data_IF_693245415289
#
_entry.id   IF_693245415289
#
_cell.length_a   1.000
_cell.length_b   1.000
_cell.length_c   1.000
_cell.angle_alpha   90.00
_cell.angle_beta   90.00
_cell.angle_gamma   90.00
#
_symmetry.space_group_name_H-M   'P 1'
#
loop_
_entity.id
_entity.type
_entity.pdbx_description
1 polymer ?
#
# COMPACT_ATOMS: atom_id res chain seq x y z
N UNK A 1 -22.67 13.92 3.88
CA UNK A 1 -21.26 13.28 4.58
C UNK A 1 -21.51 12.81 5.95
N UNK A 2 -21.31 11.87 6.29
CA UNK A 2 -21.17 11.28 7.41
C UNK A 2 -19.78 11.26 8.60
N UNK A 3 -20.26 11.78 9.51
CA UNK A 3 -18.80 12.73 9.93
C UNK A 3 -18.18 11.25 11.30
N UNK A 4 -18.83 10.39 11.72
CA UNK A 4 -18.33 9.42 12.32
C UNK A 4 -18.43 8.20 11.44
N UNK A 5 -18.17 7.99 10.68
CA UNK A 5 -18.27 6.46 9.30
C UNK A 5 -17.19 6.02 9.59
N UNK A 6 -16.74 5.35 10.08
CA UNK A 6 -15.41 3.90 10.05
C UNK A 6 -14.97 4.00 8.50
N UNK A 7 -13.43 3.92 8.91
CA UNK A 7 -12.91 3.72 7.68
C UNK A 7 -13.24 2.21 7.53
N UNK A 8 -13.14 1.22 8.35
CA UNK A 8 -14.07 -0.17 8.00
C UNK A 8 -14.79 -0.33 6.93
N UNK A 9 -15.58 0.51 6.91
CA UNK A 9 -16.80 0.66 5.38
C UNK A 9 -15.92 1.08 4.03
N UNK A 10 -15.09 1.58 3.90
CA UNK A 10 -13.76 1.78 2.61
C UNK A 10 -12.72 1.29 2.58
N UNK A 11 -12.08 0.72 3.54
CA UNK A 11 -11.18 0.27 3.10
C UNK A 11 -10.91 -1.30 2.60
N UNK A 12 -9.94 -1.53 1.81
CA UNK A 12 -10.31 -2.98 1.43
C UNK A 12 -9.61 -4.18 1.99
N UNK A 13 -10.31 -4.83 1.94
CA UNK A 13 -10.00 -6.42 2.87
C UNK A 13 -9.82 -7.52 2.29
N UNK A 14 -9.28 -7.40 0.81
CA UNK A 14 -8.92 -8.48 0.06
C UNK A 14 -7.56 -8.08 0.14
N UNK A 15 -6.90 -8.84 1.15
CA UNK A 15 -5.62 -8.12 1.80
C UNK A 15 -4.63 -9.73 0.48
N UNK A 16 -3.67 -8.65 0.21
CA UNK A 16 -2.41 -9.20 -0.34
C UNK A 16 -1.08 -8.67 0.05
N UNK A 17 -0.31 -9.39 0.30
CA UNK A 17 0.75 -9.66 1.49
C UNK A 17 2.15 -10.28 0.86
N UNK A 18 3.11 -10.02 1.33
CA UNK A 18 4.55 -10.27 1.11
C UNK A 18 5.27 -10.49 2.89
N UNK A 19 6.06 -11.21 2.75
CA UNK A 19 7.16 -11.25 3.56
C UNK A 19 8.06 -11.18 3.54
N UNK A 20 9.25 -10.97 4.46
CA UNK A 20 10.57 -10.47 3.95
C UNK A 20 11.57 -11.51 3.32
N UNK A 21 10.74 -12.94 3.60
CA UNK A 21 11.27 -14.08 2.51
C UNK A 21 11.01 -14.12 1.41
N UNK A 22 9.91 -13.31 0.58
CA UNK A 22 9.57 -13.05 -0.68
C UNK A 22 10.17 -12.37 -1.56
N UNK A 23 10.99 -12.75 -2.52
CA UNK A 23 11.58 -11.88 -3.33
C UNK A 23 11.10 -10.50 -4.40
N UNK A 24 11.71 -9.51 -5.44
CA UNK A 24 10.99 -8.67 -5.88
C UNK A 24 10.10 -8.83 -6.88
N UNK A 25 10.39 -10.34 -7.53
CA UNK A 25 9.89 -10.65 -8.38
C UNK A 25 8.36 -11.01 -8.22
N UNK A 26 8.65 -11.82 -6.98
CA UNK A 26 6.61 -12.01 -6.41
C UNK A 26 6.22 -10.87 -6.14
N UNK A 27 7.03 -9.74 -6.09
CA UNK A 27 6.15 -8.44 -5.64
C UNK A 27 5.82 -7.76 -6.80
N UNK A 28 6.64 -7.42 -7.78
CA UNK A 28 6.78 -6.88 -9.30
C UNK A 28 5.30 -7.95 -9.85
N UNK A 29 4.97 -9.10 -9.83
CA UNK A 29 4.18 -9.88 -10.08
C UNK A 29 2.66 -9.88 -9.57
N UNK A 30 2.97 -9.52 -8.24
CA UNK A 30 1.49 -9.32 -7.71
C UNK A 30 0.88 -7.90 -7.82
N UNK A 31 1.99 -6.83 -8.12
CA UNK A 31 1.06 -5.65 -8.58
C UNK A 31 0.60 -5.66 -9.91
N UNK A 32 0.97 -6.76 -10.58
CA UNK A 32 0.25 -6.37 -12.12
C UNK A 32 -0.61 -7.41 -12.41
N UNK A 33 -0.95 -8.34 -11.20
CA UNK A 33 -1.90 -9.40 -11.64
C UNK A 33 -2.73 -8.63 -10.69
N UNK A 34 -2.78 -7.88 -9.72
CA UNK A 34 -4.09 -7.57 -8.71
C UNK A 34 -4.00 -5.73 -9.10
N UNK A 35 -3.40 -5.22 -10.04
CA UNK A 35 -3.94 -3.75 -10.09
C UNK A 35 -3.50 -3.32 -9.14
N UNK A 36 -2.55 -3.48 -8.49
CA UNK A 36 -2.88 -2.87 -6.58
C UNK A 36 -0.99 -1.87 -6.61
N UNK A 37 -1.07 -0.75 -6.15
CA UNK A 37 0.47 0.47 -5.85
C UNK A 37 0.88 -0.59 -4.64
N UNK A 38 0.34 -0.72 -3.77
CA UNK A 38 1.08 -1.12 -2.23
C UNK A 38 0.38 -2.09 -1.79
N UNK A 39 1.36 -3.35 -0.93
CA UNK A 39 1.39 -4.12 -0.84
C UNK A 39 1.84 -4.12 0.91
N UNK A 40 1.34 -4.70 1.85
CA UNK A 40 1.60 -4.81 3.07
C UNK A 40 2.88 -5.96 3.39
N UNK A 41 3.83 -5.37 3.90
CA UNK A 41 4.60 -6.69 4.57
C UNK A 41 4.47 -6.75 5.56
N UNK A 42 4.15 -7.96 5.98
CA UNK A 42 3.98 -9.31 7.43
C UNK A 42 4.88 -10.32 7.78
N UNK A 43 4.40 -10.27 9.32
CA UNK A 43 5.47 -11.10 9.68
C UNK A 43 4.27 -11.65 11.18
N UNK A 44 4.22 -12.82 10.94
CA UNK A 44 2.60 -13.54 11.81
C UNK A 44 2.19 -12.74 11.92
N UNK A 45 1.06 -12.00 10.91
CA UNK A 45 0.02 -11.52 10.53
C UNK A 45 0.10 -9.98 10.66
N UNK A 46 1.06 -9.62 11.49
CA UNK A 46 1.58 -8.43 12.01
C UNK A 46 2.09 -7.03 10.92
N UNK A 47 1.85 -6.30 10.72
CA UNK A 47 2.23 -5.36 9.76
C UNK A 47 3.99 -4.96 10.14
N UNK A 48 5.10 -4.75 8.92
CA UNK A 48 6.69 -4.36 9.75
C UNK A 48 6.75 -3.89 8.12
N UNK A 49 5.72 -3.38 7.53
CA UNK A 49 6.44 -2.61 6.21
C UNK A 49 5.83 -2.55 5.07
N UNK A 50 5.65 -1.47 4.19
CA UNK A 50 4.98 -1.26 3.60
C UNK A 50 5.89 -0.83 1.95
N UNK A 51 5.43 -1.44 0.87
CA UNK A 51 6.44 -1.63 -0.34
C UNK A 51 5.24 -0.80 -1.47
N UNK A 52 5.65 -0.04 -2.07
CA UNK A 52 5.43 0.89 -2.87
C UNK A 52 5.41 0.08 -4.55
N UNK A 53 4.53 0.32 -5.67
CA UNK A 53 5.04 -0.34 -6.61
C UNK A 53 6.17 0.74 -7.36
N UNK A 54 5.96 2.22 -6.71
CA UNK A 54 6.81 3.59 -7.21
C UNK A 54 8.40 3.03 -6.55
N UNK A 55 8.31 2.00 -5.45
CA UNK A 55 9.84 1.51 -5.09
C UNK A 55 10.40 0.82 -6.05
N UNK A 56 9.63 -0.42 -6.65
CA UNK A 56 10.26 -1.23 -7.65
C UNK A 56 10.35 -0.30 -9.05
N UNK A 57 9.34 0.29 -9.57
CA UNK A 57 9.55 1.00 -10.55
C UNK A 57 11.41 2.30 -10.75
N UNK A 58 11.46 2.59 -9.50
CA UNK A 58 12.60 3.54 -9.79
C UNK A 58 13.85 2.54 -9.87
N UNK A 59 13.72 1.45 -8.72
CA UNK A 59 15.03 0.44 -9.28
C UNK A 59 14.85 0.38 -10.31
N UNK A 60 13.86 -0.04 -11.35
CA UNK A 60 14.17 -0.79 -13.04
C UNK A 60 14.51 0.84 -13.68
N UNK A 61 14.21 1.66 -13.12
CA UNK A 61 14.11 2.92 -14.38
C UNK A 61 15.61 3.34 -13.95
N UNK A 62 16.34 3.25 -12.68
CA UNK A 62 18.12 3.21 -12.38
C UNK A 62 18.61 2.63 -13.58
N UNK A 63 18.29 0.95 -13.65
CA UNK A 63 18.70 0.08 -14.03
C UNK A 63 18.99 0.16 -15.38
N UNK A 64 17.48 0.53 -16.06
CA UNK A 64 17.70 0.78 -17.49
C UNK A 64 18.46 1.92 -18.34
N UNK A 65 18.97 3.09 -17.20
CA UNK A 65 19.90 4.05 -17.50
C UNK A 65 21.54 3.76 -17.68
N UNK A 66 21.57 2.70 -17.01
CA UNK A 66 23.31 2.38 -17.03
C UNK A 66 23.08 1.16 -18.00
N UNK A 67 22.21 0.74 -18.56
CA UNK A 67 22.22 -0.64 -19.44
C UNK A 67 21.07 -0.53 -20.34
N UNK A 68 21.48 -0.83 -21.78
CA UNK A 68 20.60 -1.06 -22.75
C UNK A 68 20.06 -2.46 -22.97
N UNK A 69 20.38 -3.45 -22.21
CA UNK A 69 19.53 -4.95 -21.97
C UNK A 69 18.86 -4.75 -20.73
N UNK A 70 17.54 -5.62 -21.13
CA UNK A 70 16.65 -5.91 -20.16
C UNK A 70 17.19 -7.24 -19.25
N UNK A 71 18.53 -7.75 -19.61
CA UNK A 71 18.71 -8.80 -18.26
C UNK A 71 19.34 -8.15 -17.41
N UNK A 72 19.38 -7.06 -17.00
CA UNK A 72 19.67 -6.58 -16.24
C UNK A 72 18.54 -5.93 -14.91
N UNK A 73 17.72 -5.71 -15.06
CA UNK A 73 16.69 -5.82 -14.18
C UNK A 73 16.63 -7.24 -13.23
N UNK A 74 17.05 -7.91 -13.86
CA UNK A 74 17.36 -9.37 -12.94
C UNK A 74 18.27 -8.94 -12.09
N UNK A 75 19.47 -8.47 -11.73
CA UNK A 75 20.62 -8.64 -11.27
C UNK A 75 20.33 -7.31 -9.95
N UNK A 76 19.62 -6.38 -10.45
CA UNK A 76 19.05 -6.06 -9.46
C UNK A 76 18.09 -6.35 -8.79
N UNK A 77 17.52 -7.15 -8.64
CA UNK A 77 16.32 -7.78 -8.22
C UNK A 77 17.02 -8.44 -7.16
N UNK A 78 17.94 -9.27 -7.95
CA UNK A 78 18.34 -10.57 -6.87
C UNK A 78 19.30 -9.99 -5.77
N UNK A 79 20.31 -8.64 -5.79
CA UNK A 79 20.51 -8.41 -4.70
C UNK A 79 20.14 -7.30 -4.05
N UNK A 80 18.59 -7.03 -4.37
CA UNK A 80 17.83 -6.21 -3.11
C UNK A 80 16.75 -7.13 -2.74
N UNK A 81 16.65 -6.80 -1.51
CA UNK A 81 15.36 -7.25 -0.64
C UNK A 81 14.72 -6.76 -0.61
N UNK A 82 13.11 -7.30 0.00
CA UNK A 82 11.75 -6.49 -0.01
C UNK A 82 12.42 -5.45 1.38
N UNK A 83 13.00 -6.06 2.28
CA UNK A 83 13.18 -5.21 3.67
C UNK A 83 13.92 -4.32 3.27
N UNK A 84 14.98 -3.83 2.59
CA UNK A 84 16.17 -2.94 1.79
C UNK A 84 14.95 -1.91 1.16
N UNK A 85 14.19 -2.20 0.87
CA UNK A 85 12.82 -1.11 -0.11
C UNK A 85 11.81 -0.75 0.33
N UNK A 86 10.71 -1.37 1.38
CA UNK A 86 9.92 -1.26 1.87
C UNK A 86 10.03 0.17 2.86
N UNK A 87 8.88 0.99 3.17
CA UNK A 87 8.63 1.63 4.07
C UNK A 87 8.56 0.78 5.76
N UNK A 88 9.50 1.07 6.77
CA UNK A 88 9.58 0.50 8.16
C UNK A 88 8.60 1.21 8.65
N UNK A 89 8.22 0.25 9.60
CA UNK A 89 7.14 1.05 10.71
C UNK A 89 6.45 1.80 10.00
N UNK A 90 5.21 1.35 8.80
CA UNK A 90 4.29 2.06 8.46
C UNK A 90 3.20 2.88 9.16
N UNK A 91 3.02 4.06 9.54
CA UNK A 91 1.61 4.21 10.14
C UNK A 91 0.96 3.92 9.84
N UNK A 92 0.38 2.82 11.29
CA UNK A 92 -1.11 2.30 11.21
C UNK A 92 -1.97 2.43 12.01
N UNK A 93 -3.16 2.13 11.58
CA UNK A 93 -4.76 2.39 12.04
C UNK A 93 -5.41 1.45 12.47
N UNK A 94 -6.32 1.75 13.63
CA UNK A 94 -7.54 0.92 13.90
C UNK A 94 -8.79 1.10 12.77
N UNK A 95 -9.43 -0.14 12.91
CA UNK A 95 -10.71 -0.59 11.93
C UNK A 95 -11.63 1.06 12.60
N UNK A 96 -11.63 1.19 13.92
CA UNK A 96 -12.38 1.89 14.29
C UNK A 96 -12.10 3.46 13.97
N UNK A 97 -11.43 4.00 13.25
CA UNK A 97 -10.77 5.25 13.40
C UNK A 97 -11.46 6.08 12.12
N UNK A 98 -12.31 7.05 12.41
CA UNK A 98 -13.10 8.00 11.44
C UNK A 98 -12.59 7.61 10.24
N UNK A 99 -13.24 7.95 9.12
CA UNK A 99 -12.75 8.06 7.47
C UNK A 99 -12.16 9.72 8.17
N UNK A 100 -12.85 10.45 8.57
CA UNK A 100 -12.09 11.88 8.83
C UNK A 100 -10.86 12.14 9.23
N UNK A 101 -10.46 10.87 10.41
CA UNK A 101 -9.36 10.75 10.81
C UNK A 101 -8.16 10.30 9.70
N UNK A 102 -8.99 9.46 8.87
CA UNK A 102 -7.81 8.87 7.96
C UNK A 102 -7.43 9.90 7.00
N UNK A 103 -8.47 11.16 6.66
CA UNK A 103 -8.29 12.06 5.19
C UNK A 103 -7.05 12.85 5.84
N UNK A 104 -7.08 13.41 7.73
CA UNK A 104 -6.24 14.02 8.40
C UNK A 104 -5.04 13.50 8.19
N UNK A 105 -4.40 12.19 8.24
CA UNK A 105 -3.40 11.51 8.78
C UNK A 105 -2.59 11.82 7.23
N UNK A 106 -3.33 10.98 6.50
CA UNK A 106 -3.33 11.43 4.84
C UNK A 106 -2.48 12.37 4.16
N UNK A 107 -3.52 13.52 4.84
CA UNK A 107 -3.68 15.60 4.48
C UNK A 107 -1.76 15.80 4.97
N UNK A 108 -1.15 15.61 5.89
CA UNK A 108 -0.28 15.76 6.87
C UNK A 108 1.13 15.06 6.50
N UNK A 109 0.86 13.40 6.13
CA UNK A 109 1.66 12.84 5.99
C UNK A 109 1.95 12.45 4.48
N UNK A 110 2.91 12.10 3.84
CA UNK A 110 3.20 11.97 2.59
C UNK A 110 3.21 10.12 2.32
N UNK A 111 1.81 9.69 2.60
CA UNK A 111 1.97 8.54 2.68
C UNK A 111 0.86 8.45 1.68
N UNK A 112 0.30 7.22 0.87
CA UNK A 112 -0.30 7.41 -0.12
C UNK A 112 -1.32 6.21 0.26
N UNK A 113 -0.78 5.28 1.15
CA UNK A 113 -1.90 3.84 1.09
C UNK A 113 -1.60 3.92 3.17
N UNK A 114 -2.15 3.01 4.02
CA UNK A 114 -2.74 2.76 5.86
C UNK A 114 -2.76 1.55 6.03
N UNK A 115 -1.62 0.81 6.14
CA UNK A 115 -2.33 -0.55 6.74
C UNK A 115 -3.27 -0.10 7.97
N UNK A 116 -4.77 -1.03 7.70
CA UNK A 116 -6.05 -0.97 9.07
C UNK A 116 -5.62 -2.60 9.97
N UNK A 117 -5.77 -2.30 11.04
CA UNK A 117 -5.46 -3.19 12.07
C UNK A 117 -6.00 -3.54 13.20
N UNK A 118 -6.24 -4.77 13.53
CA UNK A 118 -7.09 -4.61 14.84
C UNK A 118 -6.47 -5.55 15.86
N UNK A 119 -6.01 -5.35 16.85
CA UNK A 119 -5.50 -5.87 18.01
C UNK A 119 -4.14 -6.15 17.54
N UNK A 120 -3.69 -5.31 16.76
CA UNK A 120 -2.23 -5.35 15.92
C UNK A 120 -1.97 -6.69 14.93
N UNK A 121 -3.38 -7.30 14.73
CA UNK A 121 -3.23 -7.94 13.03
C UNK A 121 -3.94 -7.04 12.38
N UNK A 122 -3.73 -7.42 10.82
CA UNK A 122 -3.69 -6.91 9.95
C UNK A 122 -4.95 -7.20 9.47
N UNK A 123 -5.88 -6.20 9.17
CA UNK A 123 -7.61 -6.43 8.32
C UNK A 123 -7.71 -5.53 7.30
N UNK A 124 -6.96 -4.45 6.93
CA UNK A 124 -7.24 -3.85 5.71
C UNK A 124 -6.17 -3.22 5.49
N UNK A 125 -6.32 -2.07 4.61
CA UNK A 125 -5.48 -1.17 3.91
C UNK A 125 -6.21 -0.34 3.06
N UNK A 126 -5.95 0.99 3.29
CA UNK A 126 -6.80 2.55 2.57
C UNK A 126 -6.05 3.29 2.21
N UNK A 127 -6.80 3.27 0.83
CA UNK A 127 -5.10 4.40 0.31
C UNK A 127 -5.87 5.56 -0.49
N UNK A 128 -5.42 7.02 -0.81
CA UNK A 128 -5.63 7.75 -1.13
C UNK A 128 -6.88 7.43 -2.00
N UNK A 129 -7.14 6.48 -3.29
CA UNK A 129 -8.07 6.38 -3.97
C UNK A 129 -9.04 5.88 -3.15
N UNK A 130 -9.51 5.56 -2.19
CA UNK A 130 -10.25 4.68 -1.98
C UNK A 130 -10.97 5.98 -1.28
N UNK A 131 -10.30 6.76 -0.41
CA UNK A 131 -10.60 8.12 -0.21
C UNK A 131 -11.61 9.08 -1.23
N UNK A 132 -10.30 8.63 -2.39
CA UNK A 132 -10.95 9.82 -3.69
C UNK A 132 -12.61 9.15 -4.38
N UNK A 133 -12.90 7.99 -4.08
CA UNK A 133 -13.92 7.43 -4.14
C UNK A 133 -14.62 7.17 -3.37
N UNK A 134 -14.77 7.31 -2.30
CA UNK A 134 -15.75 7.56 -0.96
C UNK A 134 -15.95 9.21 -0.90
N UNK A 135 -15.33 10.28 -1.48
CA UNK A 135 -15.96 11.29 -2.05
C UNK A 135 -16.82 11.99 -3.22
N UNK A 136 -16.33 10.91 -4.83
CA UNK A 136 -17.02 11.16 -5.30
C UNK A 136 -18.48 10.21 -5.30
N UNK A 137 -18.49 9.42 -4.32
CA UNK A 137 -19.99 8.60 -3.90
C UNK A 137 -20.96 9.45 -3.20
N UNK A 138 -20.01 10.57 -2.34
CA UNK A 138 -20.74 11.38 -1.56
C UNK A 138 -21.74 12.07 -2.45
N UNK A 139 -21.03 12.60 -3.33
CA UNK A 139 -20.97 14.46 -4.19
C UNK A 139 -22.20 13.30 -5.03
N UNK A 140 -22.46 12.22 -5.72
CA UNK A 140 -23.51 11.79 -6.40
C UNK A 140 -24.31 11.66 -5.61
N UNK A 141 -24.23 11.11 -4.36
CA UNK A 141 -25.47 10.97 -3.38
C UNK A 141 -26.09 12.26 -2.94
N UNK A 142 -25.55 13.56 -2.88
CA UNK A 142 -25.91 14.96 -2.33
C UNK A 142 -26.74 15.66 -3.83
N UNK A 143 -26.55 15.27 -5.29
CA UNK A 143 -27.17 15.34 -6.24
C UNK A 143 -28.23 14.69 -6.94
N UNK A 144 -28.45 13.45 -6.10
CA UNK A 144 -29.90 12.83 -6.19
C UNK A 144 -30.55 12.42 -5.04
#
# INVERSE_FOLDING_TARGET
MKRLESVSKIMSKNLITLTLSDDLYTAEKLFKEHHIRHIPIVQDEHIIGMLGQSDLERISFLDSFDSKETKIDNAVYNMLSIGQLMVKSPIKINSSITIKSVVEILSKHEHHALPVVENEILVGIVTTTDILNYLLKQYELEVS
#
